data_IF_033711008387
#
_entry.id   IF_033711008387
#
_cell.length_a   1.000
_cell.length_b   1.000
_cell.length_c   1.000
_cell.angle_alpha   90.00
_cell.angle_beta   90.00
_cell.angle_gamma   90.00
#
_symmetry.space_group_name_H-M   'P 1'
#
loop_
_entity.id
_entity.type
_entity.pdbx_description
1 polymer ?
#
# COMPACT_ATOMS: atom_id res chain seq x y z
N UNK A 1 -13.43 -3.94 -4.20
CA UNK A 1 -12.13 -3.58 -5.00
C UNK A 1 -11.35 -4.71 -5.13
N UNK A 2 -10.86 -4.81 -6.69
CA UNK A 2 -9.95 -5.65 -6.74
C UNK A 2 -8.26 -5.06 -5.90
N UNK A 3 -7.43 -5.98 -5.65
CA UNK A 3 -6.32 -6.03 -5.38
C UNK A 3 -5.51 -4.86 -6.20
N UNK A 4 -5.56 -4.68 -7.22
CA UNK A 4 -4.61 -3.97 -8.26
C UNK A 4 -5.22 -2.50 -8.69
N UNK A 5 -6.35 -2.61 -8.17
CA UNK A 5 -7.11 -1.36 -8.09
C UNK A 5 -6.69 -0.49 -6.82
N UNK A 6 -6.96 -1.33 -5.55
CA UNK A 6 -6.46 -0.75 -4.35
C UNK A 6 -5.51 -0.44 -4.04
N UNK A 7 -4.13 -1.27 -4.59
CA UNK A 7 -2.57 -1.15 -4.87
C UNK A 7 -2.67 0.50 -5.89
N UNK A 8 -2.75 0.47 -6.71
CA UNK A 8 -2.78 1.63 -7.61
C UNK A 8 -3.16 3.05 -6.81
N UNK A 9 -4.37 2.71 -6.35
CA UNK A 9 -4.58 4.09 -5.73
C UNK A 9 -3.57 4.46 -4.28
N UNK A 10 -2.76 2.78 -3.57
CA UNK A 10 -2.02 3.64 -2.61
C UNK A 10 -0.99 4.28 -3.09
N UNK A 11 -0.79 3.80 -4.30
CA UNK A 11 0.68 4.11 -5.47
C UNK A 11 0.07 5.70 -5.38
N UNK A 12 -0.93 5.74 -5.72
CA UNK A 12 -1.07 7.70 -6.35
C UNK A 12 -1.64 8.29 -5.05
N UNK A 13 -1.67 7.86 -3.95
CA UNK A 13 -1.80 8.57 -2.46
C UNK A 13 -0.29 8.26 -1.54
N UNK A 14 0.38 7.96 -1.99
CA UNK A 14 1.84 8.08 -1.59
C UNK A 14 2.68 8.60 -2.30
N UNK A 15 2.68 8.64 -3.77
CA UNK A 15 2.97 9.82 -4.58
C UNK A 15 2.61 11.23 -4.92
N UNK A 16 1.63 11.37 -3.61
CA UNK A 16 0.87 12.75 -3.58
C UNK A 16 1.12 13.02 -1.96
N UNK A 17 1.65 12.22 -1.15
CA UNK A 17 1.99 12.38 0.19
C UNK A 17 3.44 13.59 0.00
N UNK A 18 3.14 15.24 0.06
CA UNK A 18 4.09 16.00 0.26
C UNK A 18 4.89 15.59 1.39
N UNK A 19 4.42 14.86 2.61
CA UNK A 19 5.39 14.71 3.81
C UNK A 19 6.21 13.22 4.04
N UNK A 20 5.89 12.37 3.29
CA UNK A 20 6.29 10.57 2.89
C UNK A 20 8.32 11.31 2.46
N UNK A 21 8.40 12.20 2.00
CA UNK A 21 9.74 12.60 1.16
C UNK A 21 10.09 10.80 0.20
N UNK A 22 9.03 10.22 -0.35
CA UNK A 22 9.39 9.19 -1.14
C UNK A 22 10.34 9.69 -2.10
N UNK A 23 11.21 8.93 -2.40
CA UNK A 23 12.16 9.08 -3.26
C UNK A 23 11.84 7.95 -4.81
N UNK A 24 11.63 6.72 -4.75
CA UNK A 24 10.97 5.76 -5.51
C UNK A 24 9.73 5.10 -5.08
N UNK A 25 9.02 4.63 -5.99
CA UNK A 25 7.36 3.60 -5.79
C UNK A 25 7.82 2.74 -6.75
N UNK A 26 8.52 1.39 -6.22
CA UNK A 26 7.88 0.19 -7.40
C UNK A 26 6.72 -0.94 -6.82
N UNK A 27 6.12 -1.41 -8.00
CA UNK A 27 5.27 -2.33 -7.99
C UNK A 27 5.42 -3.82 -8.09
N UNK A 28 5.84 -4.88 -7.47
CA UNK A 28 5.87 -6.06 -8.25
C UNK A 28 4.17 -6.70 -7.80
N UNK A 29 3.91 -7.02 -8.91
CA UNK A 29 2.77 -7.15 -9.37
C UNK A 29 2.72 -8.79 -8.68
N UNK A 30 3.58 -9.67 -9.00
CA UNK A 30 3.60 -10.97 -9.08
C UNK A 30 3.80 -11.53 -7.47
N UNK A 31 4.05 -10.57 -6.48
CA UNK A 31 4.21 -10.55 -5.19
C UNK A 31 2.90 -9.90 -4.27
N UNK A 32 2.12 -9.06 -5.01
CA UNK A 32 1.34 -8.07 -4.73
C UNK A 32 2.19 -7.15 -3.32
N UNK A 33 3.36 -6.83 -3.69
CA UNK A 33 4.50 -6.41 -2.69
C UNK A 33 4.84 -4.54 -3.57
N UNK A 34 4.11 -3.08 -2.77
CA UNK A 34 4.88 -2.44 -3.20
C UNK A 34 6.29 -1.75 -2.06
N UNK A 35 7.23 -1.14 -2.73
CA UNK A 35 8.31 -1.18 -2.37
C UNK A 35 8.58 0.19 -1.82
N UNK A 36 8.82 0.88 -1.24
CA UNK A 36 8.73 2.30 -1.00
C UNK A 36 9.88 2.95 -0.67
N UNK A 37 10.64 3.70 -1.54
CA UNK A 37 12.23 4.18 -1.16
C UNK A 37 11.84 5.78 -0.50
N UNK A 38 12.62 5.55 0.77
CA UNK A 38 12.75 7.34 1.21
C UNK A 38 13.87 8.32 0.37
N UNK A 39 13.77 9.16 0.08
CA UNK A 39 14.77 10.30 -0.12
C UNK A 39 16.52 9.97 1.04
N UNK A 40 15.78 9.74 2.10
CA UNK A 40 16.75 9.18 3.22
C UNK A 40 17.89 7.80 3.02
N UNK A 41 16.99 6.81 2.01
CA UNK A 41 17.73 5.69 1.38
C UNK A 41 16.78 4.25 2.22
N UNK A 42 16.15 4.58 3.22
CA UNK A 42 15.32 3.96 3.57
C UNK A 42 14.18 3.08 2.49
N UNK A 43 13.94 1.82 3.03
CA UNK A 43 12.86 1.06 2.05
C UNK A 43 12.12 0.49 2.92
N UNK A 44 10.97 0.44 2.52
CA UNK A 44 9.57 0.02 3.06
C UNK A 44 9.24 -1.04 2.28
N UNK A 45 8.42 -2.41 2.54
CA UNK A 45 7.89 -2.68 1.90
C UNK A 45 6.64 -3.18 2.40
N UNK A 46 5.26 -2.92 1.41
CA UNK A 46 3.98 -3.02 1.77
C UNK A 46 3.30 -4.12 1.42
N UNK A 47 2.90 -5.10 2.24
CA UNK A 47 2.37 -6.35 1.30
C UNK A 47 0.27 -5.80 1.07
N UNK A 48 0.13 -5.53 -0.07
CA UNK A 48 -1.31 -5.35 -0.59
C UNK A 48 -1.71 -6.92 -0.06
N UNK A 49 -2.95 -7.62 1.20
CA UNK A 49 -3.35 -9.00 1.05
C UNK A 49 -4.88 -8.22 1.24
N UNK A 50 -5.92 -9.08 0.18
CA UNK A 50 -7.21 -9.24 0.64
C UNK A 50 -7.54 -9.55 1.90
N UNK A 51 -8.19 -9.59 2.93
CA UNK A 51 -8.42 -10.15 4.22
C UNK A 51 -9.58 -11.27 3.46
N UNK A 52 -9.39 -12.38 4.45
CA UNK A 52 -10.46 -13.43 4.00
C UNK A 52 -12.06 -13.06 4.68
N UNK A 53 -11.70 -12.36 5.38
CA UNK A 53 -13.32 -11.82 5.66
C UNK A 53 -14.04 -10.49 4.78
N UNK A 54 -14.34 -10.61 3.79
CA UNK A 54 -15.59 -9.45 3.56
C UNK A 54 -15.94 -8.93 5.12
N UNK A 55 -15.69 -7.65 5.26
CA UNK A 55 -16.08 -7.11 6.46
C UNK A 55 -17.00 -6.43 6.27
N UNK A 56 -18.09 -7.34 6.15
CA UNK A 56 -19.85 -7.11 6.54
C UNK A 56 -19.93 -6.25 8.10
N UNK A 57 -19.27 -6.54 8.53
CA UNK A 57 -19.47 -5.25 9.75
C UNK A 57 -18.16 -5.28 10.61
N UNK A 58 -17.24 -3.75 10.29
CA UNK A 58 -16.92 -2.96 11.41
C UNK A 58 -17.48 -3.09 12.89
N UNK A 59 -17.66 -4.01 13.26
CA UNK A 59 -18.16 -4.16 15.08
C UNK A 59 -17.48 -3.82 16.07
N UNK A 60 -16.70 -2.55 16.49
CA UNK A 60 -15.90 -2.35 17.48
C UNK A 60 -15.96 -3.30 18.58
N UNK A 61 -15.50 -4.20 18.73
CA UNK A 61 -15.37 -4.68 20.76
C UNK A 61 -13.97 -5.62 20.83
N UNK A 62 -13.12 -5.89 21.57
CA UNK A 62 -13.34 -5.26 22.98
C UNK A 62 -11.59 -4.92 23.02
#
# INVERSE_FOLDING_TARGET
MELNYFRDKLFDLLNDSEGMRIADLNTDERNSLLNVRTEDGDVFEIVCRQAAGKEDGWTTAN
#
